data_IF_811412214487
#
_entry.id   IF_811412214487
#
_cell.length_a   1.000
_cell.length_b   1.000
_cell.length_c   1.000
_cell.angle_alpha   90.00
_cell.angle_beta   90.00
_cell.angle_gamma   90.00
#
_symmetry.space_group_name_H-M   'P 1'
#
loop_
_entity.id
_entity.type
_entity.pdbx_description
1 polymer ?
#
# COMPACT_ATOMS: atom_id res chain seq x y z
N UNK A 1 22.93 -1.78 -18.79
CA UNK A 1 22.39 -2.15 -18.03
C UNK A 1 21.08 -3.69 -18.26
N UNK A 2 21.28 -4.51 -17.30
CA UNK A 2 20.25 -5.59 -17.26
C UNK A 2 19.43 -5.14 -16.72
N UNK A 3 17.88 -4.41 -17.09
CA UNK A 3 16.77 -4.23 -15.72
C UNK A 3 16.62 -5.51 -15.23
N UNK A 4 17.11 -5.59 -13.39
CA UNK A 4 16.61 -6.31 -12.64
C UNK A 4 14.48 -6.47 -12.82
N UNK A 5 14.40 -7.72 -13.09
CA UNK A 5 12.74 -7.68 -13.19
C UNK A 5 12.45 -7.41 -11.37
N UNK A 6 12.02 -6.33 -10.84
CA UNK A 6 11.56 -6.20 -9.40
C UNK A 6 10.01 -7.15 -9.12
N UNK A 7 10.64 -8.15 -8.52
CA UNK A 7 9.23 -9.29 -8.46
C UNK A 7 8.08 -8.88 -7.60
N UNK A 8 6.98 -9.22 -8.11
CA UNK A 8 5.79 -8.45 -7.57
C UNK A 8 5.62 -8.74 -6.04
N UNK A 9 5.31 -7.79 -5.03
CA UNK A 9 4.91 -7.96 -4.25
C UNK A 9 4.12 -9.09 -3.49
N UNK A 10 4.56 -10.16 -2.39
CA UNK A 10 3.42 -11.14 -2.52
C UNK A 10 2.49 -10.70 -1.02
N UNK A 11 1.16 -11.17 -1.40
CA UNK A 11 0.25 -10.34 -0.21
C UNK A 11 0.24 -10.65 0.82
N UNK A 12 0.41 -9.64 1.82
CA UNK A 12 0.57 -9.49 3.42
C UNK A 12 -0.60 -10.30 4.12
N UNK A 13 -1.96 -10.26 3.21
CA UNK A 13 -3.54 -10.69 4.11
C UNK A 13 -3.79 -9.45 4.82
N UNK A 14 -3.42 -8.49 4.63
CA UNK A 14 -3.91 -7.30 5.10
C UNK A 14 -4.78 -6.80 4.17
N UNK A 15 -6.22 -6.54 3.87
CA UNK A 15 -6.44 -5.84 3.08
C UNK A 15 -5.93 -4.02 2.52
N UNK A 16 -5.60 -3.85 3.72
CA UNK A 16 -5.41 -2.10 3.72
C UNK A 16 -4.08 -2.26 3.10
N UNK A 17 -3.03 -3.04 3.58
CA UNK A 17 -1.71 -3.44 2.72
C UNK A 17 -1.59 -3.75 1.56
N UNK A 18 -2.29 -4.70 1.40
CA UNK A 18 -2.43 -5.45 -0.26
C UNK A 18 -3.23 -4.12 -1.18
N UNK A 19 -3.79 -3.41 -0.62
CA UNK A 19 -4.45 -2.15 -1.73
C UNK A 19 -3.37 -1.27 -2.09
N UNK A 20 -2.35 -0.95 -0.38
CA UNK A 20 -0.95 -0.22 -1.01
C UNK A 20 -0.31 -0.70 -2.27
N UNK A 21 0.13 -2.09 -1.89
CA UNK A 21 1.57 -3.14 -2.70
C UNK A 21 0.78 -2.77 -4.14
N UNK A 22 -0.26 -2.87 -4.40
CA UNK A 22 -1.31 -2.48 -5.91
C UNK A 22 -1.09 -1.67 -6.32
N UNK A 23 -1.46 -0.43 -5.83
CA UNK A 23 -1.21 1.23 -6.35
C UNK A 23 0.64 1.21 -7.02
N UNK A 24 1.27 0.33 -5.49
CA UNK A 24 2.41 1.04 -5.89
C UNK A 24 3.10 0.11 -7.28
N UNK A 25 2.92 -0.97 -7.20
CA UNK A 25 2.54 -2.39 -8.46
C UNK A 25 2.73 -1.39 -10.52
N UNK A 26 1.42 -0.61 -10.00
CA UNK A 26 0.69 -0.10 -11.15
C UNK A 26 1.63 1.02 -11.61
N UNK A 27 2.43 1.66 -10.30
CA UNK A 27 2.88 2.52 -10.95
C UNK A 27 4.11 2.75 -11.81
N UNK A 28 4.79 1.96 -12.50
CA UNK A 28 5.41 1.56 -13.61
C UNK A 28 5.01 2.15 -14.96
N UNK A 29 3.52 2.23 -15.22
CA UNK A 29 2.53 2.25 -16.44
C UNK A 29 2.21 3.75 -16.14
N UNK A 30 2.70 4.50 -15.17
CA UNK A 30 1.80 5.68 -14.99
C UNK A 30 3.14 7.10 -15.10
N UNK A 31 2.89 7.71 -15.89
CA UNK A 31 4.00 9.09 -16.17
C UNK A 31 4.20 9.10 -14.80
N UNK A 32 5.82 9.61 -14.62
CA UNK A 32 6.55 9.51 -13.79
C UNK A 32 6.56 11.03 -12.92
N UNK A 33 5.61 12.14 -13.69
CA UNK A 33 4.96 13.08 -12.93
C UNK A 33 4.28 12.91 -11.91
N UNK A 34 3.13 11.87 -12.03
CA UNK A 34 2.44 11.73 -10.80
C UNK A 34 2.68 10.70 -9.71
N UNK A 35 3.76 10.11 -10.38
CA UNK A 35 4.70 8.85 -9.20
C UNK A 35 4.18 9.52 -7.58
N UNK A 36 5.13 10.84 -7.79
CA UNK A 36 5.09 10.97 -6.26
C UNK A 36 4.18 11.64 -5.88
N UNK A 37 2.50 11.63 -6.15
CA UNK A 37 1.64 11.95 -5.54
C UNK A 37 1.07 10.31 -5.41
N UNK A 38 1.29 9.70 -5.77
CA UNK A 38 0.42 8.33 -5.60
C UNK A 38 2.06 7.92 -4.49
N UNK A 39 2.61 7.84 -4.52
CA UNK A 39 3.76 6.42 -3.87
C UNK A 39 3.47 8.23 -1.87
N UNK A 40 2.89 9.35 -2.36
CA UNK A 40 2.36 10.01 -0.89
C UNK A 40 1.18 9.57 -0.68
N UNK A 41 0.48 9.28 -1.32
CA UNK A 41 -1.00 8.75 -1.08
C UNK A 41 -0.79 7.22 -0.15
N UNK A 42 -0.43 6.57 -1.16
CA UNK A 42 0.33 5.17 -0.46
C UNK A 42 0.62 5.02 1.03
N UNK A 43 1.62 5.86 1.05
CA UNK A 43 2.53 5.82 2.22
C UNK A 43 1.53 6.37 3.39
N UNK A 44 0.66 7.60 3.14
CA UNK A 44 -0.16 8.00 4.16
C UNK A 44 -1.25 6.58 4.74
N UNK A 45 -1.75 6.02 3.67
CA UNK A 45 -2.81 5.00 3.83
C UNK A 45 -1.99 4.03 4.16
N UNK A 46 -0.80 3.71 4.33
CA UNK A 46 -0.09 2.53 4.79
C UNK A 46 0.51 2.78 6.01
N UNK A 47 0.36 4.06 6.49
CA UNK A 47 0.67 4.30 7.87
C UNK A 47 -0.54 4.74 8.39
N UNK A 48 -1.45 5.09 7.66
CA UNK A 48 -2.67 4.47 8.76
C UNK A 48 -3.25 3.47 9.13
N UNK A 49 -3.02 2.32 8.18
CA UNK A 49 -3.43 0.32 8.01
C UNK A 49 -2.18 0.30 9.29
N UNK A 50 -0.99 1.02 9.51
CA UNK A 50 0.38 0.20 10.82
C UNK A 50 -0.25 0.90 11.72
N UNK A 51 -1.27 2.00 12.61
CA UNK A 51 -1.46 2.84 13.19
C UNK A 51 -2.71 2.34 13.99
N UNK A 52 -3.15 1.57 13.13
CA UNK A 52 -4.30 1.16 14.05
C UNK A 52 -3.96 -0.86 14.24
N UNK A 53 -3.84 -0.58 15.64
CA UNK A 53 -3.72 -2.10 15.93
C UNK A 53 -4.76 -3.42 15.52
N UNK A 54 -4.49 -4.75 14.84
CA UNK A 54 -5.72 -5.37 14.32
C UNK A 54 -6.20 -5.91 15.79
N UNK A 55 -7.51 -5.29 15.82
CA UNK A 55 -8.12 -5.66 17.12
C UNK A 55 -8.72 -4.26 17.75
N UNK A 56 -8.51 -3.04 16.84
CA UNK A 56 -9.46 -1.84 17.55
C UNK A 56 -10.80 -2.00 16.57
N UNK A 57 -11.61 -3.05 16.99
CA UNK A 57 -13.32 -2.72 16.64
C UNK A 57 -13.49 -1.97 17.59
N UNK A 58 -14.93 -1.52 16.92
CA UNK A 58 -15.38 -0.74 18.42
C UNK A 58 -15.78 -1.57 19.35
N UNK A 59 -15.34 -1.93 20.33
CA UNK A 59 -16.40 -2.39 21.59
C UNK A 59 -17.91 -2.38 21.51
N UNK A 60 -18.94 -3.16 20.80
CA UNK A 60 -20.44 -3.05 21.18
C UNK A 60 -20.06 -3.50 22.39
N UNK A 61 -20.33 -2.53 23.09
CA UNK A 61 -21.23 -2.96 24.68
C UNK A 61 -22.49 -3.36 25.25
N UNK A 62 -22.51 -3.96 25.80
CA UNK A 62 -24.28 -3.83 26.75
C UNK A 62 -22.89 -4.08 27.76
#
# INVERSE_FOLDING_TARGET
>A
MTEVPVPAPTPTGVDAVDRVLDLVAGLADRPLAEHAGVLEAAHADLRAALDTPPGSAPNAAP
#
